data_IF_920981406001
#
_entry.id   IF_920981406001
#
_cell.length_a   1.000
_cell.length_b   1.000
_cell.length_c   1.000
_cell.angle_alpha   90.00
_cell.angle_beta   90.00
_cell.angle_gamma   90.00
#
_symmetry.space_group_name_H-M   'P 1'
#
loop_
_entity.id
_entity.type
_entity.pdbx_description
1 polymer ?
#
# COMPACT_ATOMS: atom_id res chain seq x y z
N UNK A 1 5.72 -16.27 -4.03
CA UNK A 1 6.08 -15.13 -3.52
C UNK A 1 4.65 -14.53 -3.56
N UNK A 2 4.02 -14.06 -2.37
CA UNK A 2 2.89 -13.77 -2.30
C UNK A 2 3.36 -12.00 -1.09
N UNK A 3 2.22 -11.39 -1.33
CA UNK A 3 1.53 -10.22 -1.00
C UNK A 3 1.53 -10.87 0.83
N UNK A 4 2.43 -9.94 1.72
CA UNK A 4 2.07 -10.21 3.05
C UNK A 4 1.14 -9.50 3.92
N UNK A 5 -0.07 -10.04 4.44
CA UNK A 5 -0.91 -9.68 4.88
C UNK A 5 -0.49 -8.58 6.33
N UNK A 6 0.37 -9.21 7.02
CA UNK A 6 1.15 -8.11 8.12
C UNK A 6 1.64 -6.71 8.00
N UNK A 7 1.84 -6.48 6.37
CA UNK A 7 2.11 -5.33 5.88
C UNK A 7 1.54 -4.65 6.07
N UNK A 8 0.17 -4.62 6.12
CA UNK A 8 -1.06 -3.44 6.09
C UNK A 8 -1.95 -3.32 7.54
N UNK A 9 -2.79 -2.47 7.16
CA UNK A 9 -3.44 -2.14 8.46
C UNK A 9 -5.01 -3.05 8.06
N UNK A 10 -5.31 -4.01 8.59
CA UNK A 10 -6.74 -5.04 8.56
C UNK A 10 -7.65 -4.46 7.72
N UNK A 11 -7.95 -2.95 7.91
CA UNK A 11 -8.97 -2.78 6.76
C UNK A 11 -8.53 -2.08 5.25
N UNK A 12 -7.59 -2.18 5.20
CA UNK A 12 -6.33 -2.42 3.81
C UNK A 12 -6.35 -3.31 3.25
N UNK A 13 -5.86 -4.35 3.94
CA UNK A 13 -5.62 -5.79 3.00
C UNK A 13 -6.36 -5.81 2.23
N UNK A 14 -7.50 -5.96 1.60
CA UNK A 14 -8.76 -6.05 0.73
C UNK A 14 -8.08 -4.94 -0.32
N UNK A 15 -7.43 -3.64 -0.02
CA UNK A 15 -7.00 -2.78 -1.14
C UNK A 15 -6.00 -3.37 -1.70
N UNK A 16 -4.99 -3.86 -0.93
CA UNK A 16 -3.74 -3.84 -1.60
C UNK A 16 -3.40 -5.17 -2.15
N UNK A 17 -4.67 -6.35 -1.41
CA UNK A 17 -4.59 -7.60 -2.49
C UNK A 17 -5.64 -7.51 -3.85
N UNK A 18 -6.08 -6.45 -3.93
CA UNK A 18 -6.76 -5.96 -5.10
C UNK A 18 -5.56 -5.55 -6.54
N UNK A 19 -4.42 -4.42 -5.84
CA UNK A 19 -3.94 -4.26 -6.32
C UNK A 19 -2.99 -4.56 -6.71
N UNK A 20 -2.72 -6.07 -6.04
CA UNK A 20 -1.64 -6.61 -6.66
C UNK A 20 -2.09 -7.74 -7.49
N UNK A 21 -3.12 -7.81 -7.65
CA UNK A 21 -3.74 -8.86 -8.36
C UNK A 21 -4.00 -7.90 -9.71
N UNK A 22 -4.05 -6.46 -9.69
CA UNK A 22 -4.08 -5.37 -10.83
C UNK A 22 -2.90 -5.45 -11.96
N UNK A 23 -1.93 -5.23 -10.93
CA UNK A 23 -0.14 -5.76 -10.97
C UNK A 23 -0.19 -6.73 -12.11
N UNK A 24 -0.56 -7.45 -11.82
CA UNK A 24 -0.34 -9.00 -12.40
C UNK A 24 -1.17 -9.01 -13.84
N UNK A 25 -2.06 -8.59 -13.28
CA UNK A 25 -3.23 -8.63 -14.73
C UNK A 25 -2.01 -7.63 -16.08
N UNK A 26 -1.38 -6.63 -15.42
CA UNK A 26 -0.63 -5.32 -16.14
C UNK A 26 0.49 -6.43 -16.58
N UNK A 27 1.27 -7.02 -15.93
CA UNK A 27 2.43 -7.77 -16.48
C UNK A 27 1.64 -9.07 -17.49
N UNK A 28 0.61 -9.09 -17.42
CA UNK A 28 0.05 -10.57 -18.42
C UNK A 28 0.13 -9.75 -19.56
N UNK A 29 -0.41 -8.74 -19.67
CA UNK A 29 -1.04 -7.62 -20.92
C UNK A 29 -0.13 -7.24 -21.43
N UNK A 30 0.78 -6.51 -20.65
CA UNK A 30 2.67 -6.76 -21.11
C UNK A 30 3.35 -7.65 -22.29
N UNK A 31 3.36 -8.36 -21.74
CA UNK A 31 3.92 -9.48 -22.44
C UNK A 31 3.11 -9.80 -23.66
N UNK A 32 1.52 -9.93 -23.51
CA UNK A 32 0.98 -10.11 -24.97
C UNK A 32 1.35 -8.89 -25.89
N UNK A 33 1.54 -7.51 -24.95
CA UNK A 33 1.15 -6.45 -26.20
C UNK A 33 2.72 -6.73 -27.01
N UNK A 34 4.07 -6.78 -26.12
CA UNK A 34 5.34 -7.08 -26.55
C UNK A 34 5.21 -8.27 -27.49
N UNK A 35 4.83 -9.11 -27.34
CA UNK A 35 4.58 -10.23 -28.52
C UNK A 35 3.73 -9.71 -29.83
N UNK A 36 2.81 -9.19 -30.14
CA UNK A 36 2.18 -8.22 -30.55
C UNK A 36 2.67 -7.12 -31.12
N UNK A 37 3.68 -6.73 -30.92
CA UNK A 37 4.76 -5.23 -31.07
C UNK A 37 3.97 -3.62 -31.01
N UNK A 38 3.02 -4.17 -30.55
CA UNK A 38 2.30 -2.47 -29.56
C UNK A 38 2.95 -1.79 -28.53
N UNK A 39 4.16 -1.35 -29.15
CA UNK A 39 4.67 -1.13 -27.73
C UNK A 39 4.00 0.54 -27.65
N UNK A 40 3.08 0.54 -28.36
CA UNK A 40 2.48 2.07 -27.49
C UNK A 40 1.41 1.45 -26.07
N UNK A 41 0.80 0.46 -26.45
CA UNK A 41 -0.09 -0.22 -25.12
C UNK A 41 0.78 -0.57 -24.34
N UNK A 42 2.11 -1.34 -24.40
CA UNK A 42 3.33 -1.88 -23.11
C UNK A 42 3.78 -0.63 -22.62
N UNK A 43 3.56 0.86 -23.31
CA UNK A 43 4.10 1.36 -22.41
C UNK A 43 3.04 2.02 -21.09
N UNK A 44 1.78 2.66 -22.08
CA UNK A 44 0.33 2.67 -21.14
C UNK A 44 0.12 1.36 -20.07
N UNK A 45 0.18 0.40 -20.65
CA UNK A 45 0.09 -0.56 -19.35
C UNK A 45 0.98 -0.48 -18.28
N UNK A 46 2.56 -0.33 -18.60
CA UNK A 46 3.27 0.18 -17.81
C UNK A 46 2.99 1.23 -16.87
N UNK A 47 2.28 2.05 -17.05
CA UNK A 47 2.08 3.18 -16.06
C UNK A 47 1.08 3.03 -15.47
N UNK A 48 -0.03 2.01 -15.31
CA UNK A 48 -0.78 1.46 -14.73
C UNK A 48 -0.39 0.19 -13.73
N UNK A 49 0.38 -0.28 -14.36
CA UNK A 49 1.42 -1.09 -13.26
C UNK A 49 2.07 -0.56 -12.10
N UNK A 50 2.80 0.40 -12.73
CA UNK A 50 3.30 1.91 -11.85
C UNK A 50 2.73 2.31 -10.62
N UNK A 51 1.53 2.41 -10.84
CA UNK A 51 0.44 3.30 -10.61
C UNK A 51 -0.48 2.13 -9.13
N UNK A 52 -0.31 1.22 -9.81
CA UNK A 52 -0.82 -0.17 -8.67
C UNK A 52 0.35 -0.44 -7.75
N UNK A 53 1.52 -0.23 -7.96
CA UNK A 53 2.86 -0.58 -7.12
C UNK A 53 2.99 0.35 -6.18
N UNK A 54 2.65 1.66 -6.48
CA UNK A 54 2.18 2.82 -5.59
C UNK A 54 1.90 2.96 -4.66
N UNK A 55 0.51 2.30 -5.23
CA UNK A 55 -0.90 2.73 -4.16
C UNK A 55 -0.21 1.09 -2.91
N UNK A 56 0.01 0.38 -3.12
CA UNK A 56 0.67 -1.16 -2.44
C UNK A 56 1.53 -0.17 -1.58
N UNK A 57 2.54 0.08 -2.34
CA UNK A 57 3.76 1.08 -1.30
C UNK A 57 3.00 1.66 -0.35
N UNK A 58 1.79 2.96 -0.89
CA UNK A 58 1.43 3.71 -0.03
C UNK A 58 0.38 2.89 1.17
N UNK A 59 -0.07 1.91 1.03
CA UNK A 59 -0.87 1.37 2.27
C UNK A 59 0.01 0.92 2.85
N UNK A 60 1.44 0.22 2.71
CA UNK A 60 2.14 -0.81 3.66
C UNK A 60 2.94 0.84 4.15
N UNK A 61 3.54 1.88 3.96
CA UNK A 61 3.71 3.18 4.67
C UNK A 61 2.79 3.33 5.17
N UNK A 62 1.62 4.02 5.11
CA UNK A 62 0.16 4.05 6.07
C UNK A 62 0.37 2.91 7.39
N UNK A 63 0.74 1.60 7.36
CA UNK A 63 0.45 0.96 8.46
C UNK A 63 2.06 1.33 9.08
N UNK A 64 3.37 1.22 8.63
CA UNK A 64 4.41 1.93 9.16
C UNK A 64 4.29 3.03 10.36
N UNK A 65 3.44 3.89 10.05
CA UNK A 65 3.36 5.57 10.51
C UNK A 65 2.52 5.46 11.29
N UNK A 66 1.02 4.14 11.27
CA UNK A 66 0.23 3.85 12.41
C UNK A 66 1.12 3.10 13.34
N UNK A 67 2.00 2.14 13.46
CA UNK A 67 3.04 1.14 14.46
C UNK A 67 3.56 2.12 15.11
N UNK A 68 4.35 2.98 14.40
CA UNK A 68 5.15 4.26 15.21
C UNK A 68 4.35 4.99 15.79
N UNK A 69 3.30 5.50 15.76
CA UNK A 69 2.46 6.39 16.71
C UNK A 69 1.86 5.66 17.54
N UNK A 70 1.39 4.19 17.70
CA UNK A 70 1.05 3.06 18.81
C UNK A 70 2.18 3.63 19.54
N UNK A 71 3.22 3.09 18.89
CA UNK A 71 5.02 2.89 20.03
C UNK A 71 4.58 4.42 20.56
N UNK A 72 4.82 5.47 19.90
CA UNK A 72 5.02 6.46 20.86
C UNK A 72 3.91 6.96 21.89
N UNK A 73 2.31 6.52 21.64
CA UNK A 73 1.86 6.81 22.73
C UNK A 73 1.33 5.92 23.50
N UNK A 74 2.31 4.70 23.76
CA UNK A 74 2.82 3.57 23.96
C UNK A 74 3.50 4.03 25.20
N UNK A 75 4.75 4.85 24.89
CA UNK A 75 6.17 5.54 25.57
C UNK A 75 5.46 6.33 26.37
N UNK A 76 4.24 7.36 25.86
CA UNK A 76 3.97 8.51 26.78
C UNK A 76 3.29 8.05 28.14
N UNK A 77 2.24 7.09 27.64
CA UNK A 77 1.47 6.54 28.51
C UNK A 77 2.36 6.02 29.88
N UNK A 78 3.40 5.18 29.55
CA UNK A 78 4.27 4.43 30.15
C UNK A 78 5.07 5.54 31.04
N UNK A 79 5.14 6.92 30.78
CA UNK A 79 5.66 7.94 31.56
C UNK A 79 4.72 8.71 32.34
N UNK A 80 3.40 8.45 32.14
CA UNK A 80 2.39 9.06 33.56
C UNK A 80 1.64 10.24 32.08
N UNK A 81 1.93 10.08 31.55
CA UNK A 81 1.61 11.34 30.31
C UNK A 81 0.15 11.24 29.63
N UNK A 82 -1.17 12.16 29.96
CA UNK A 82 -2.19 11.31 29.53
C UNK A 82 -2.58 11.91 27.82
N UNK A 83 -2.36 11.18 26.97
CA UNK A 83 -2.70 11.71 25.21
C UNK A 83 -3.66 11.50 24.86
N UNK A 84 -4.93 11.27 25.79
CA UNK A 84 -6.40 11.20 25.34
C UNK A 84 -6.73 13.21 24.96
N UNK A 85 -5.85 13.65 25.24
CA UNK A 85 -6.03 14.83 24.43
C UNK A 85 -5.67 15.43 23.35
N UNK A 86 -4.86 14.64 22.72
CA UNK A 86 -4.28 14.53 21.16
C UNK A 86 -5.46 14.15 20.13
N UNK A 87 -6.06 12.68 20.65
CA UNK A 87 -6.77 12.42 19.66
C UNK A 87 -8.23 13.07 19.27
N UNK A 88 -8.51 14.67 19.45
CA UNK A 88 -8.90 15.81 18.49
C UNK A 88 -8.29 16.56 17.34
N UNK A 89 -7.71 16.48 16.91
CA UNK A 89 -6.94 17.46 15.95
C UNK A 89 -6.67 16.19 14.44
N UNK A 90 -6.91 15.32 14.72
CA UNK A 90 -6.57 14.37 13.35
C UNK A 90 -7.92 13.33 12.90
N UNK A 91 -9.04 13.66 13.09
CA UNK A 91 -10.22 13.54 12.54
C UNK A 91 -10.59 14.06 11.34
#
# INVERSE_FOLDING_TARGET
MGLNKNDFLEKDVQQALSEYRAAWSCISRIEEKIATGDLKEVKLTCVDLINSVREIEKLNSRKEHHDRLCETVEEFAKRGIDLSIVNRVVS
#
